data_IF_839258950204
#
_entry.id   IF_839258950204
#
_cell.length_a   1.000
_cell.length_b   1.000
_cell.length_c   1.000
_cell.angle_alpha   90.00
_cell.angle_beta   90.00
_cell.angle_gamma   90.00
#
_symmetry.space_group_name_H-M   'P 1'
#
loop_
_entity.id
_entity.type
_entity.pdbx_description
1 polymer ?
#
# COMPACT_ATOMS: atom_id res chain seq x y z
N UNK A 1 -16.12 -22.56 -14.93
CA UNK A 1 -15.99 -22.11 -16.49
C UNK A 1 -15.42 -22.88 -17.12
N UNK A 2 -14.05 -23.64 -16.28
CA UNK A 2 -12.94 -25.00 -16.98
C UNK A 2 -14.44 -25.51 -17.48
N UNK A 3 -15.15 -26.52 -17.38
CA UNK A 3 -15.89 -27.28 -17.34
C UNK A 3 -16.90 -26.69 -18.66
N UNK A 4 -17.38 -25.70 -18.91
CA UNK A 4 -18.23 -24.55 -20.03
C UNK A 4 -17.03 -24.67 -20.78
N UNK A 5 -15.46 -24.67 -20.66
CA UNK A 5 -14.67 -24.76 -22.28
C UNK A 5 -14.85 -26.04 -22.70
N UNK A 6 -14.61 -26.83 -22.02
CA UNK A 6 -15.04 -28.62 -22.25
C UNK A 6 -16.30 -28.96 -22.76
N UNK A 7 -17.38 -28.02 -22.33
CA UNK A 7 -18.48 -28.39 -23.10
C UNK A 7 -18.60 -26.76 -24.65
N UNK A 8 -17.57 -26.46 -24.66
CA UNK A 8 -17.47 -25.73 -25.73
C UNK A 8 -18.58 -24.52 -25.91
N UNK A 9 -18.90 -23.95 -24.79
CA UNK A 9 -20.05 -22.81 -24.47
C UNK A 9 -19.24 -21.69 -24.18
N UNK A 10 -17.94 -21.68 -23.46
CA UNK A 10 -17.58 -20.74 -23.25
C UNK A 10 -15.61 -20.42 -23.63
N UNK A 11 -15.13 -19.40 -24.50
CA UNK A 11 -13.93 -19.58 -25.06
C UNK A 11 -12.72 -19.50 -24.30
N UNK A 12 -11.57 -20.17 -24.27
CA UNK A 12 -10.27 -20.27 -23.68
C UNK A 12 -9.89 -18.73 -23.09
N UNK A 13 -9.53 -17.94 -23.77
CA UNK A 13 -9.87 -16.31 -23.68
C UNK A 13 -10.66 -15.83 -22.31
N UNK A 14 -11.99 -16.29 -22.66
CA UNK A 14 -12.62 -15.61 -21.44
C UNK A 14 -12.53 -16.92 -19.97
N UNK A 15 -11.98 -17.59 -20.34
CA UNK A 15 -11.50 -19.06 -18.97
C UNK A 15 -10.48 -18.01 -18.47
N UNK A 16 -9.57 -17.31 -19.22
CA UNK A 16 -7.98 -16.94 -18.99
C UNK A 16 -8.73 -15.52 -17.79
N UNK A 17 -9.30 -14.68 -18.52
CA UNK A 17 -10.25 -13.58 -17.72
C UNK A 17 -10.66 -13.96 -16.97
N UNK A 18 -11.62 -14.87 -16.68
CA UNK A 18 -12.09 -15.10 -15.16
C UNK A 18 -11.46 -15.75 -14.69
N UNK A 19 -10.37 -15.99 -14.61
CA UNK A 19 -8.81 -16.50 -13.87
C UNK A 19 -8.29 -15.70 -13.09
N UNK A 20 -8.11 -14.32 -13.84
CA UNK A 20 -7.23 -13.22 -13.62
C UNK A 20 -7.98 -12.48 -12.58
N UNK A 21 -9.64 -12.74 -12.68
CA UNK A 21 -10.44 -11.81 -12.21
C UNK A 21 -10.36 -13.11 -10.74
N UNK A 22 -10.56 -13.93 -10.69
CA UNK A 22 -10.31 -15.11 -9.45
C UNK A 22 -9.10 -14.67 -8.72
N UNK A 23 -7.99 -14.27 -9.12
CA UNK A 23 -6.80 -13.96 -8.30
C UNK A 23 -6.98 -13.18 -7.95
N UNK A 24 -7.61 -11.46 -8.42
CA UNK A 24 -7.20 -10.23 -7.96
C UNK A 24 -8.35 -10.61 -6.16
N UNK A 25 -9.32 -11.09 -6.71
CA UNK A 25 -10.54 -11.07 -5.91
C UNK A 25 -9.73 -11.87 -4.77
N UNK A 26 -8.90 -12.85 -4.49
CA UNK A 26 -8.76 -13.33 -3.78
C UNK A 26 -7.32 -12.84 -3.01
N UNK A 27 -7.18 -11.91 -3.78
CA UNK A 27 -5.42 -11.26 -2.95
C UNK A 27 -5.99 -9.82 -2.56
N UNK A 28 -7.53 -9.43 -2.70
CA UNK A 28 -8.54 -8.19 -2.24
C UNK A 28 -9.06 -8.60 -0.91
N UNK A 29 -9.27 -9.91 -0.89
CA UNK A 29 -10.31 -10.91 0.27
C UNK A 29 -8.70 -11.09 1.23
N UNK A 30 -7.73 -11.61 1.03
CA UNK A 30 -6.51 -12.04 1.69
C UNK A 30 -5.90 -10.89 2.29
N UNK A 31 -5.85 -9.79 1.66
CA UNK A 31 -5.10 -8.42 2.34
C UNK A 31 -6.34 -7.92 3.52
N UNK A 32 -7.97 -7.95 3.25
CA UNK A 32 -8.99 -8.08 3.96
C UNK A 32 -9.37 -8.82 5.45
N UNK A 33 -8.10 -10.02 5.11
CA UNK A 33 -8.41 -10.90 6.30
C UNK A 33 -6.76 -10.27 6.91
N UNK A 34 -6.21 -9.87 6.72
CA UNK A 34 -4.74 -9.23 7.24
C UNK A 34 -5.04 -8.77 8.32
N UNK A 35 -5.69 -7.24 7.12
CA UNK A 35 -6.49 -5.80 8.34
C UNK A 35 -7.67 -6.34 8.66
N UNK A 36 -7.76 -7.39 9.77
CA UNK A 36 -9.06 -7.49 10.22
C UNK A 36 -9.01 -7.35 11.74
N UNK A 37 -8.21 -6.79 12.37
CA UNK A 37 -7.85 -6.30 13.59
C UNK A 37 -9.08 -5.18 13.89
N UNK A 38 -8.89 -4.73 15.09
CA UNK A 38 -9.93 -3.43 15.63
C UNK A 38 -9.38 -2.25 15.49
N UNK A 39 -7.86 -2.57 15.13
CA UNK A 39 -6.30 -1.34 15.41
C UNK A 39 -6.59 -1.19 13.95
N UNK A 40 -7.14 -2.01 13.12
CA UNK A 40 -6.67 -1.50 11.55
C UNK A 40 -7.72 -0.70 10.96
N UNK A 41 -8.68 -0.30 11.70
CA UNK A 41 -9.71 0.49 11.82
C UNK A 41 -9.60 2.59 12.26
N UNK A 42 -8.00 2.46 12.75
CA UNK A 42 -8.03 3.28 13.23
C UNK A 42 -7.05 3.85 12.20
N UNK A 43 -6.69 5.36 12.40
CA UNK A 43 -5.58 5.96 11.94
C UNK A 43 -4.08 5.53 12.18
N UNK A 44 -2.99 5.97 11.72
CA UNK A 44 -1.36 5.59 11.46
C UNK A 44 -0.48 6.72 12.29
N UNK A 45 -0.17 6.41 13.19
CA UNK A 45 1.13 7.58 13.50
C UNK A 45 2.25 6.88 12.49
N UNK A 46 3.16 7.65 12.07
CA UNK A 46 3.97 7.35 11.48
C UNK A 46 4.91 8.47 11.42
N UNK A 47 6.36 7.98 12.14
CA UNK A 47 7.49 8.43 12.80
C UNK A 47 8.32 7.90 11.84
N UNK A 48 9.25 8.80 11.46
CA UNK A 48 10.41 9.06 10.48
C UNK A 48 10.97 9.43 11.27
N UNK A 49 12.59 8.52 11.55
CA UNK A 49 14.28 9.54 12.14
C UNK A 49 15.06 9.04 11.77
N UNK A 50 15.86 10.17 11.37
CA UNK A 50 17.26 10.24 10.44
C UNK A 50 17.96 9.26 11.39
N UNK A 51 18.75 8.11 10.82
CA UNK A 51 19.61 7.06 11.14
C UNK A 51 21.07 7.65 11.44
N UNK A 52 22.09 6.71 12.07
CA UNK A 52 23.56 7.11 12.11
C UNK A 52 23.94 7.67 10.68
N UNK A 53 25.00 9.29 10.45
CA UNK A 53 25.58 9.41 9.09
C UNK A 53 24.75 11.14 8.80
N UNK A 54 24.81 11.63 9.96
CA UNK A 54 24.48 13.36 9.82
C UNK A 54 23.36 14.07 9.06
N UNK A 55 24.11 14.47 7.87
CA UNK A 55 23.13 15.51 7.35
C UNK A 55 22.63 14.60 5.85
N UNK A 56 23.43 13.50 5.85
CA UNK A 56 22.72 12.50 4.50
C UNK A 56 22.18 11.44 4.80
N UNK A 57 21.77 11.27 6.71
CA UNK A 57 20.70 10.50 6.82
C UNK A 57 19.19 11.55 7.40
N UNK A 58 19.30 12.91 7.43
CA UNK A 58 18.56 13.71 7.41
C UNK A 58 18.19 13.81 6.10
N UNK A 59 18.38 13.90 5.12
CA UNK A 59 18.09 14.35 4.04
C UNK A 59 17.13 13.00 3.36
N UNK A 60 17.91 11.66 3.43
CA UNK A 60 17.23 10.50 3.40
C UNK A 60 15.88 10.17 4.21
N UNK A 61 16.17 10.82 5.55
CA UNK A 61 14.66 10.83 6.05
C UNK A 61 13.42 11.74 5.23
N UNK A 62 14.01 12.77 4.84
CA UNK A 62 13.21 14.19 4.50
C UNK A 62 12.60 13.51 3.20
N UNK A 63 13.18 12.75 2.56
CA UNK A 63 13.14 12.04 0.83
C UNK A 63 11.85 11.03 1.26
N UNK A 64 11.83 10.36 1.91
CA UNK A 64 10.85 9.06 2.68
C UNK A 64 9.67 10.05 3.23
N UNK A 65 9.89 11.48 4.23
CA UNK A 65 8.45 12.10 4.77
C UNK A 65 7.66 12.43 3.41
N UNK A 66 8.80 12.66 2.40
CA UNK A 66 7.47 13.42 0.90
C UNK A 66 7.28 12.30 0.19
N UNK A 67 7.66 11.23 0.38
CA UNK A 67 7.24 9.77 -0.28
C UNK A 67 5.80 9.32 0.02
N UNK A 68 6.15 9.11 1.72
CA UNK A 68 4.61 8.56 2.32
C UNK A 68 3.52 9.96 2.11
N UNK A 69 4.35 11.37 2.33
CA UNK A 69 3.53 12.65 1.98
C UNK A 69 2.38 12.20 0.55
N UNK A 70 3.24 11.91 -0.07
CA UNK A 70 2.51 11.72 -1.95
C UNK A 70 1.29 10.74 -1.67
N UNK A 71 2.03 9.49 -1.18
CA UNK A 71 1.49 8.08 -1.45
C UNK A 71 0.02 7.87 -0.29
N UNK A 72 -0.26 9.24 0.61
CA UNK A 72 -0.63 9.73 1.25
C UNK A 72 -2.35 10.04 0.83
N UNK A 73 -1.76 11.31 0.35
CA UNK A 73 -2.25 12.13 -0.87
C UNK A 73 -2.87 11.60 -2.24
N UNK A 74 -2.21 10.44 -2.84
CA UNK A 74 -2.97 9.55 -3.77
C UNK A 74 -3.89 8.59 -3.37
N UNK A 75 -3.68 8.36 -2.39
CA UNK A 75 -4.69 7.20 -1.61
C UNK A 75 -6.07 7.95 -0.92
N UNK A 76 -6.15 9.70 -0.75
CA UNK A 76 -6.74 10.14 -0.20
C UNK A 76 -6.97 9.83 0.67
N UNK A 77 -6.11 10.04 1.79
CA UNK A 77 -5.87 9.75 3.08
C UNK A 77 -5.79 11.09 4.07
N UNK A 78 -6.40 11.56 4.33
CA UNK A 78 -6.23 12.69 5.79
C UNK A 78 -4.82 12.39 5.91
N UNK A 79 -3.63 13.36 5.93
CA UNK A 79 -2.86 14.11 6.63
C UNK A 79 -2.30 15.00 7.34
N UNK A 80 -1.11 15.06 8.72
CA UNK A 80 -1.68 16.10 9.81
C UNK A 80 0.20 15.68 10.28
N UNK A 81 1.18 17.03 10.06
CA UNK A 81 2.04 16.36 10.41
C UNK A 81 1.89 17.55 12.02
N UNK A 82 2.28 16.24 13.00
CA UNK A 82 1.87 16.71 14.91
C UNK A 82 3.25 16.97 15.07
N UNK A 83 4.39 16.54 14.69
CA UNK A 83 5.95 16.97 15.29
C UNK A 83 7.02 16.96 14.14
N UNK A 84 7.61 17.89 14.29
CA UNK A 84 8.61 17.78 13.01
C UNK A 84 9.99 18.89 13.97
N UNK A 85 11.02 18.25 13.32
CA UNK A 85 12.39 18.91 14.00
C UNK A 85 13.42 18.90 12.88
N UNK A 86 13.57 20.03 12.58
CA UNK A 86 14.74 20.55 11.40
C UNK A 86 16.04 19.10 11.75
N UNK A 87 16.83 19.43 10.91
CA UNK A 87 18.12 18.86 11.23
C UNK A 87 18.78 19.85 11.56
N UNK A 88 19.93 19.76 12.23
CA UNK A 88 21.29 20.57 13.11
C UNK A 88 22.17 20.65 11.46
N UNK A 89 22.26 21.53 10.74
CA UNK A 89 22.84 22.21 10.12
C UNK A 89 24.36 22.55 10.64
N UNK A 90 24.97 21.50 9.93
CA UNK A 90 26.96 21.46 10.63
C UNK A 90 27.54 22.99 9.88
#
# INVERSE_FOLDING_TARGET
AFDFLKEGIVSEEEVDLNYAEAIRLIEDLELKNMLRREEDKLGAVLKVNAGAGGTESQDWASMLFRMYQRWCESKKYKTTVTNWQDGDDA
#
